data_IF_407766006735
#
_entry.id   IF_407766006735
#
_cell.length_a   1.000
_cell.length_b   1.000
_cell.length_c   1.000
_cell.angle_alpha   90.00
_cell.angle_beta   90.00
_cell.angle_gamma   90.00
#
_symmetry.space_group_name_H-M   'P 1'
#
loop_
_entity.id
_entity.type
_entity.pdbx_description
1 polymer ?
#
# COMPACT_ATOMS: atom_id res chain seq x y z
N UNK A 1 -6.67 10.62 26.92
CA UNK A 1 -6.75 11.49 25.57
C UNK A 1 -6.05 12.10 25.07
N UNK A 2 -5.89 12.42 24.06
CA UNK A 2 -4.66 12.99 23.17
C UNK A 2 -4.66 14.33 23.42
N UNK A 3 -3.30 14.83 24.27
CA UNK A 3 -3.26 16.66 24.77
C UNK A 3 -2.74 17.30 22.58
N UNK A 4 -3.22 18.38 22.54
CA UNK A 4 -2.44 19.30 21.29
C UNK A 4 -0.85 18.99 21.59
N UNK A 5 -0.35 18.93 20.19
CA UNK A 5 1.23 19.05 20.15
C UNK A 5 1.66 18.09 21.02
N UNK A 6 1.44 16.81 21.16
CA UNK A 6 1.83 15.99 22.14
C UNK A 6 1.90 14.47 21.24
N UNK A 7 3.08 13.70 21.44
CA UNK A 7 3.24 12.63 20.75
C UNK A 7 2.49 11.49 21.45
N UNK A 8 2.25 10.77 20.48
CA UNK A 8 1.72 8.81 21.59
C UNK A 8 1.84 8.17 20.63
N UNK A 9 2.20 6.94 21.39
CA UNK A 9 3.02 5.86 21.15
C UNK A 9 1.74 4.59 21.02
N UNK A 10 1.86 4.14 20.01
CA UNK A 10 0.44 2.74 19.83
C UNK A 10 0.64 1.53 19.79
N UNK A 11 0.85 0.96 20.88
CA UNK A 11 1.51 -0.87 20.66
C UNK A 11 0.63 -1.55 19.60
N UNK A 12 1.06 -2.39 18.78
CA UNK A 12 0.68 -2.91 17.89
C UNK A 12 1.20 -4.32 18.31
N UNK A 13 -0.17 -5.31 18.90
CA UNK A 13 0.04 -6.67 19.16
C UNK A 13 -0.74 -7.55 18.22
N UNK A 14 0.06 -8.81 17.62
CA UNK A 14 -0.74 -9.39 16.40
C UNK A 14 -1.35 -10.78 17.63
N UNK A 15 -2.46 -11.13 17.90
CA UNK A 15 -2.68 -11.82 18.44
C UNK A 15 -4.01 -13.03 17.73
N UNK A 16 -3.40 -13.14 16.17
CA UNK A 16 -4.01 -14.39 15.68
C UNK A 16 -4.08 -15.82 15.76
N UNK A 17 -3.71 -16.36 14.55
CA UNK A 17 -3.10 -17.63 14.46
C UNK A 17 -1.75 -17.56 13.80
N UNK A 18 -1.09 -18.26 13.77
CA UNK A 18 0.08 -18.35 12.91
C UNK A 18 0.42 -18.08 11.49
N UNK A 19 1.12 -16.81 11.17
CA UNK A 19 1.42 -16.06 10.35
C UNK A 19 2.66 -17.02 9.20
N UNK A 20 2.06 -17.18 7.60
CA UNK A 20 3.35 -17.93 7.47
C UNK A 20 4.44 -17.60 7.11
N UNK A 21 5.46 -18.38 7.39
CA UNK A 21 6.70 -18.07 7.27
C UNK A 21 7.86 -18.15 6.13
N UNK A 22 6.93 -18.48 4.78
CA UNK A 22 7.84 -18.40 4.12
C UNK A 22 7.60 -16.90 2.68
N UNK A 23 6.57 -16.39 3.39
CA UNK A 23 6.14 -15.05 2.71
C UNK A 23 5.41 -13.84 3.67
N UNK A 24 5.49 -13.03 3.15
CA UNK A 24 4.91 -11.45 3.72
C UNK A 24 3.21 -11.39 4.19
N UNK A 25 2.59 -10.94 4.85
CA UNK A 25 1.74 -11.00 5.14
C UNK A 25 1.15 -9.28 5.28
N UNK A 26 -0.07 -8.57 4.85
CA UNK A 26 -0.49 -7.24 5.05
C UNK A 26 -1.59 -7.55 5.57
N UNK A 27 -1.08 -6.26 6.26
CA UNK A 27 -2.40 -5.95 7.41
C UNK A 27 -2.93 -4.22 6.57
N UNK A 28 -4.14 -3.80 7.39
CA UNK A 28 -4.11 -2.57 7.37
C UNK A 28 -4.32 -1.87 8.73
N UNK A 29 -3.96 -0.72 9.23
CA UNK A 29 -4.13 0.23 10.26
C UNK A 29 -5.31 0.73 9.99
N UNK A 30 -6.01 1.27 10.87
CA UNK A 30 -7.00 2.82 10.62
C UNK A 30 -6.71 3.37 12.05
N UNK A 31 -6.25 4.56 11.92
CA UNK A 31 -6.31 5.32 13.41
C UNK A 31 -6.95 6.66 13.20
N UNK A 32 -8.11 6.81 13.82
CA UNK A 32 -9.02 7.43 14.01
C UNK A 32 -8.97 8.44 15.13
N UNK A 33 -8.62 9.94 14.91
CA UNK A 33 -8.64 10.95 15.93
C UNK A 33 -10.12 11.40 16.13
N UNK A 34 -10.79 11.39 16.58
CA UNK A 34 -11.86 11.56 17.75
C UNK A 34 -11.53 12.96 18.67
N UNK A 35 -12.09 13.96 17.92
CA UNK A 35 -12.16 15.09 19.32
C UNK A 35 -12.69 15.36 20.29
N UNK A 36 -12.48 15.78 21.47
CA UNK A 36 -13.70 15.90 22.57
C UNK A 36 -14.78 16.80 22.02
N UNK A 37 -15.86 16.32 23.01
CA UNK A 37 -16.83 16.89 23.05
C UNK A 37 -16.60 17.87 24.01
N UNK A 38 -16.02 19.28 24.21
CA UNK A 38 -16.06 20.47 25.17
C UNK A 38 -17.50 20.49 26.18
N UNK A 39 -17.58 19.60 27.08
CA UNK A 39 -18.99 19.74 28.24
C UNK A 39 -19.49 21.08 27.98
N UNK A 40 -19.19 22.14 27.66
CA UNK A 40 -19.14 23.45 28.13
C UNK A 40 -20.13 23.98 27.35
N UNK A 41 -20.08 23.35 26.14
CA UNK A 41 -21.46 23.76 25.24
C UNK A 41 -22.73 23.71 25.34
N UNK A 42 -23.19 23.78 26.22
CA UNK A 42 -24.49 23.82 26.33
C UNK A 42 -25.16 25.09 26.24
N UNK A 43 -24.63 26.00 25.62
CA UNK A 43 -25.01 27.15 24.70
C UNK A 43 -25.16 26.69 22.98
N UNK A 44 -26.79 26.57 22.55
CA UNK A 44 -27.50 25.52 21.73
C UNK A 44 -27.35 26.51 20.74
N UNK A 45 -27.03 27.64 20.22
CA UNK A 45 -26.52 28.77 19.00
C UNK A 45 -25.33 28.41 18.13
N UNK A 46 -24.43 27.82 18.75
CA UNK A 46 -22.62 27.89 17.59
C UNK A 46 -23.27 26.69 16.80
N UNK A 47 -23.56 26.86 15.28
CA UNK A 47 -23.20 26.12 14.42
C UNK A 47 -21.71 25.30 14.66
N UNK A 48 -21.24 24.25 15.38
CA UNK A 48 -20.10 23.66 14.83
C UNK A 48 -19.82 22.38 14.26
N UNK A 49 -18.84 22.54 13.65
CA UNK A 49 -18.05 21.65 12.42
C UNK A 49 -17.26 20.70 13.67
N UNK A 50 -17.09 19.25 13.20
CA UNK A 50 -16.61 18.52 14.32
C UNK A 50 -16.21 17.12 13.39
N UNK A 51 -14.80 17.70 12.98
CA UNK A 51 -13.77 16.74 12.03
C UNK A 51 -13.13 15.88 12.89
N UNK A 52 -13.39 14.77 12.46
CA UNK A 52 -12.33 13.69 12.95
C UNK A 52 -11.51 13.13 11.64
N UNK A 53 -9.80 13.19 11.69
CA UNK A 53 -9.26 12.21 10.91
C UNK A 53 -9.03 10.82 11.07
N UNK A 54 -9.12 10.27 9.95
CA UNK A 54 -8.67 9.25 10.29
C UNK A 54 -7.67 8.35 8.80
N UNK A 55 -6.89 8.34 9.80
CA UNK A 55 -4.98 7.37 8.74
C UNK A 55 -5.06 6.26 8.57
N UNK A 56 -5.24 5.93 7.26
CA UNK A 56 -4.57 4.73 7.22
C UNK A 56 -3.95 4.06 6.26
N UNK A 57 -2.85 3.53 6.99
CA UNK A 57 -1.45 2.75 6.64
C UNK A 57 -1.41 1.36 6.48
N UNK A 58 -0.50 0.93 5.37
CA UNK A 58 -0.36 -0.61 5.60
C UNK A 58 0.70 -0.86 6.35
N UNK A 59 0.42 -2.13 7.45
CA UNK A 59 1.48 -3.08 7.99
C UNK A 59 1.74 -4.47 7.23
N UNK A 60 2.91 -4.51 7.25
CA UNK A 60 3.60 -5.61 6.84
C UNK A 60 4.33 -6.71 8.15
N UNK A 61 3.41 -8.03 7.49
CA UNK A 61 4.77 -8.85 8.39
C UNK A 61 5.78 -9.51 8.01
N UNK A 62 6.75 -9.22 7.97
CA UNK A 62 8.22 -9.84 7.30
C UNK A 62 8.95 -11.14 8.08
N UNK A 63 8.81 -12.30 7.54
CA UNK A 63 9.55 -13.35 8.25
C UNK A 63 10.87 -13.01 8.10
N UNK A 64 11.90 -13.42 9.14
CA UNK A 64 12.98 -13.11 9.13
C UNK A 64 13.72 -14.21 8.11
N UNK A 65 13.35 -14.81 7.47
CA UNK A 65 14.09 -16.17 6.87
C UNK A 65 13.35 -16.53 5.50
N UNK A 66 13.06 -15.33 5.37
CA UNK A 66 12.76 -15.09 3.77
C UNK A 66 14.08 -15.04 2.43
N UNK A 67 14.16 -16.13 1.59
CA UNK A 67 15.61 -16.72 1.04
C UNK A 67 15.95 -15.03 -0.05
N UNK A 68 14.90 -14.29 -0.10
CA UNK A 68 15.48 -13.15 -1.14
C UNK A 68 15.54 -12.04 -0.26
N UNK A 69 16.16 -11.20 -0.95
CA UNK A 69 16.33 -9.83 -0.45
C UNK A 69 15.70 -9.10 -1.22
N UNK A 70 14.78 -7.93 -0.01
CA UNK A 70 13.52 -7.29 -1.11
C UNK A 70 14.13 -6.11 -1.90
N UNK A 71 15.01 -5.55 -1.80
CA UNK A 71 15.98 -4.93 -3.04
C UNK A 71 15.70 -5.83 -4.26
N UNK A 72 16.16 -7.17 -4.16
CA UNK A 72 16.07 -7.53 -5.34
C UNK A 72 14.88 -8.42 -5.68
N UNK A 73 13.90 -8.37 -4.80
CA UNK A 73 12.74 -9.13 -5.27
C UNK A 73 11.78 -8.00 -6.19
N UNK A 74 12.38 -6.56 -5.70
CA UNK A 74 11.64 -5.73 -6.93
C UNK A 74 11.76 -5.63 -7.91
N UNK A 75 12.74 -6.56 -8.60
CA UNK A 75 13.77 -6.31 -9.85
C UNK A 75 13.13 -7.58 -10.26
N UNK A 76 12.47 -8.74 -10.09
CA UNK A 76 11.77 -10.07 -9.83
C UNK A 76 10.50 -10.14 -10.71
N UNK A 77 9.95 -9.04 -10.88
CA UNK A 77 8.48 -8.76 -11.51
C UNK A 77 8.51 -8.94 -12.94
N UNK A 78 7.51 -9.91 -13.45
CA UNK A 78 7.81 -9.84 -14.47
C UNK A 78 6.33 -8.67 -14.73
N UNK A 79 6.25 -8.11 -15.77
CA UNK A 79 5.32 -7.35 -16.42
C UNK A 79 5.18 -7.28 -17.97
N UNK A 80 3.93 -7.55 -18.25
CA UNK A 80 3.97 -7.85 -19.96
C UNK A 80 2.43 -7.86 -19.87
N UNK A 81 2.10 -7.45 -21.91
CA UNK A 81 0.78 -6.93 -22.48
C UNK A 81 0.61 -8.70 -22.19
N UNK A 82 -0.77 -8.54 -22.45
CA UNK A 82 -1.38 -9.85 -22.78
C UNK A 82 -2.66 -9.18 -23.29
N UNK A 83 -2.93 -8.84 -24.68
CA UNK A 83 -4.12 -8.54 -25.20
C UNK A 83 -4.16 -7.50 -24.86
N UNK A 84 -5.63 -7.02 -24.22
CA UNK A 84 -5.86 -5.76 -23.80
C UNK A 84 -5.76 -5.58 -22.05
N UNK A 85 -4.78 -6.47 -21.82
CA UNK A 85 -4.61 -6.22 -20.38
C UNK A 85 -3.19 -6.52 -20.20
N UNK A 86 -3.02 -5.88 -18.72
CA UNK A 86 -0.91 -5.10 -18.63
C UNK A 86 -1.39 -6.83 -17.56
N UNK A 87 -0.46 -7.74 -17.58
CA UNK A 87 -0.53 -8.42 -16.56
C UNK A 87 1.16 -8.33 -15.73
N UNK A 88 1.11 -8.43 -14.54
CA UNK A 88 1.95 -8.26 -13.57
C UNK A 88 2.47 -9.71 -12.89
N UNK A 89 3.28 -9.59 -12.54
CA UNK A 89 3.20 -11.61 -12.21
C UNK A 89 4.38 -11.28 -11.31
N UNK A 90 4.20 -11.76 -9.73
CA UNK A 90 4.59 -11.53 -8.95
C UNK A 90 5.24 -12.44 -7.92
N UNK A 91 6.38 -13.50 -8.72
CA UNK A 91 7.23 -14.42 -8.27
C UNK A 91 7.83 -15.04 -6.87
N UNK A 92 7.57 -13.69 -6.03
CA UNK A 92 8.59 -12.85 -4.89
C UNK A 92 7.43 -12.99 -3.53
N UNK A 93 8.58 -13.68 -2.42
CA UNK A 93 7.92 -13.80 -0.97
C UNK A 93 7.12 -12.28 -0.83
N UNK A 94 7.31 -10.89 -1.30
CA UNK A 94 6.96 -9.67 -0.67
C UNK A 94 6.00 -9.08 -1.43
N UNK A 95 5.17 -8.33 -0.94
CA UNK A 95 4.38 -7.65 -1.76
C UNK A 95 4.93 -6.30 -2.18
N UNK A 96 4.54 -6.15 -3.40
CA UNK A 96 5.53 -5.13 -4.32
C UNK A 96 4.16 -4.42 -4.77
N UNK A 97 4.37 -3.18 -4.24
CA UNK A 97 3.22 -2.03 -5.23
C UNK A 97 3.98 -1.26 -6.16
N UNK A 98 3.36 -1.44 -7.30
CA UNK A 98 3.55 -1.02 -8.56
C UNK A 98 3.15 0.51 -8.42
N UNK A 99 3.81 1.59 -9.50
CA UNK A 99 3.55 2.94 -9.11
C UNK A 99 3.73 3.87 -10.48
N UNK A 100 3.01 4.80 -10.99
CA UNK A 100 3.27 5.39 -12.31
C UNK A 100 3.60 4.29 -13.20
N UNK A 101 2.34 3.40 -13.16
CA UNK A 101 2.57 2.45 -14.28
C UNK A 101 2.07 3.05 -15.77
N UNK A 102 2.19 2.49 -16.45
CA UNK A 102 1.96 3.41 -18.01
C UNK A 102 2.03 2.39 -19.09
N UNK A 103 1.19 2.46 -20.09
CA UNK A 103 1.41 2.15 -21.35
C UNK A 103 1.66 3.21 -22.43
N UNK A 104 2.31 3.18 -23.35
CA UNK A 104 2.51 4.18 -24.44
C UNK A 104 2.19 5.45 -24.15
N UNK A 105 2.36 5.82 -22.57
CA UNK A 105 2.67 6.59 -21.99
C UNK A 105 0.86 7.16 -21.92
N UNK A 106 0.31 6.08 -21.26
CA UNK A 106 -1.19 6.33 -20.54
C UNK A 106 -1.07 5.82 -19.21
N UNK A 107 -1.32 6.53 -18.59
CA UNK A 107 -1.11 6.77 -16.83
C UNK A 107 -2.50 4.47 -16.86
N UNK A 108 -1.78 3.82 -15.57
CA UNK A 108 -2.74 3.17 -15.45
C UNK A 108 -2.79 3.12 -13.73
N UNK A 109 -3.52 2.82 -12.71
CA UNK A 109 -3.85 2.88 -11.08
C UNK A 109 -3.14 2.08 -10.55
N UNK A 110 -2.01 2.50 -9.83
CA UNK A 110 -1.54 2.01 -8.54
C UNK A 110 -2.08 0.36 -8.30
N UNK A 111 -1.06 0.02 -8.33
CA UNK A 111 -1.63 -1.35 -7.62
C UNK A 111 -0.58 -2.25 -7.31
N UNK A 112 -0.83 -3.06 -6.31
CA UNK A 112 -0.17 -4.19 -4.68
C UNK A 112 0.08 -5.57 -4.94
N UNK A 113 0.54 -6.41 -5.29
CA UNK A 113 0.31 -7.40 -6.01
C UNK A 113 0.92 -8.69 -5.01
N UNK A 114 0.61 -9.26 -4.40
CA UNK A 114 0.91 -10.34 -3.61
C UNK A 114 1.91 -11.26 -3.80
N UNK A 115 2.26 -11.87 -2.97
CA UNK A 115 3.12 -13.12 -3.20
C UNK A 115 2.79 -14.24 -3.94
N UNK A 116 3.59 -14.50 -4.61
CA UNK A 116 3.26 -15.61 -5.67
C UNK A 116 2.33 -15.65 -6.50
N UNK A 117 1.21 -13.89 -6.86
CA UNK A 117 0.28 -14.15 -7.67
C UNK A 117 0.56 -13.22 -8.93
N UNK A 118 -0.62 -13.69 -9.68
CA UNK A 118 -0.32 -12.81 -10.84
C UNK A 118 -1.97 -11.48 -10.54
N UNK A 119 -1.62 -10.45 -11.41
CA UNK A 119 -2.32 -9.41 -11.18
C UNK A 119 -2.90 -8.36 -12.58
N UNK A 120 -3.90 -8.35 -13.28
CA UNK A 120 -4.52 -8.36 -14.63
C UNK A 120 -5.06 -6.63 -14.23
N UNK A 121 -4.24 -5.79 -15.53
CA UNK A 121 -5.02 -4.60 -14.88
C UNK A 121 -5.56 -4.14 -16.69
N UNK A 122 -6.59 -3.94 -16.95
CA UNK A 122 -7.25 -3.53 -18.27
C UNK A 122 -6.65 -2.29 -18.84
N UNK A 123 -6.01 -2.58 -20.17
CA UNK A 123 -5.05 -1.29 -20.81
C UNK A 123 -6.64 -0.37 -21.40
N UNK A 124 -5.86 0.91 -21.46
CA UNK A 124 -6.58 1.76 -21.69
C UNK A 124 -6.82 2.21 -23.13
N UNK A 125 -8.05 2.51 -23.76
CA UNK A 125 -7.81 1.82 -25.33
C UNK A 125 -7.26 2.79 -26.14
N UNK A 126 -6.64 2.29 -26.89
CA UNK A 126 -5.79 3.09 -27.65
C UNK A 126 -3.73 3.19 -27.30
N UNK A 127 -3.83 2.85 -26.08
CA UNK A 127 -2.49 2.59 -25.04
C UNK A 127 -1.76 1.27 -26.01
N UNK A 128 -0.90 1.99 -26.57
CA UNK A 128 0.14 0.90 -27.73
C UNK A 128 1.69 1.63 -27.44
N UNK A 129 2.22 0.94 -26.84
CA UNK A 129 3.80 0.96 -26.60
C UNK A 129 4.62 0.30 -25.47
N UNK A 130 5.64 1.05 -24.97
CA UNK A 130 6.38 0.87 -23.95
C UNK A 130 5.55 1.48 -22.54
N UNK A 131 6.20 -0.19 -22.02
CA UNK A 131 5.66 -0.18 -20.35
C UNK A 131 6.45 -0.14 -19.69
N UNK A 132 6.01 1.18 -18.97
CA UNK A 132 6.96 1.45 -17.66
C UNK A 132 6.14 1.83 -16.53
N UNK A 133 6.58 1.78 -15.63
CA UNK A 133 6.38 1.27 -13.78
C UNK A 133 7.63 1.81 -12.85
N UNK A 134 7.18 2.30 -11.63
CA UNK A 134 8.16 2.16 -10.75
C UNK A 134 7.55 1.34 -9.84
N UNK A 135 8.41 0.55 -8.35
CA UNK A 135 8.23 -0.13 -7.34
C UNK A 135 8.14 1.17 -6.04
N UNK A 136 7.57 0.95 -5.14
CA UNK A 136 7.55 1.72 -3.79
C UNK A 136 8.31 0.71 -2.80
N UNK A 137 9.86 1.35 -2.10
CA UNK A 137 10.55 0.47 -1.75
C UNK A 137 9.97 0.46 -0.05
N UNK A 138 10.50 0.35 0.70
CA UNK A 138 10.28 0.21 2.26
C UNK A 138 10.15 1.36 2.65
N UNK A 139 11.04 2.40 2.65
CA UNK A 139 11.01 3.69 2.65
C UNK A 139 10.32 4.79 2.33
N UNK A 140 9.59 4.13 1.33
CA UNK A 140 8.63 4.91 0.43
C UNK A 140 8.97 5.78 -1.13
N UNK A 141 10.29 4.95 -0.80
CA UNK A 141 10.82 5.45 -2.42
C UNK A 141 10.91 5.07 -3.48
N UNK A 142 10.95 5.38 -5.00
CA UNK A 142 10.58 4.57 -6.09
C UNK A 142 11.73 4.17 -6.54
N UNK A 143 11.57 3.11 -6.89
CA UNK A 143 12.39 2.27 -7.63
C UNK A 143 11.96 2.21 -9.37
N UNK A 144 12.81 2.59 -10.30
CA UNK A 144 12.21 2.05 -11.68
C UNK A 144 12.69 0.71 -11.74
N UNK A 145 11.61 0.15 -12.15
CA UNK A 145 11.36 -1.20 -12.73
C UNK A 145 11.94 -1.44 -14.29
N UNK A 146 12.66 -2.58 -14.15
CA UNK A 146 13.36 -2.59 -15.66
C UNK A 146 12.67 -3.96 -16.21
N UNK A 147 12.31 -3.75 -17.24
CA UNK A 147 11.96 -4.61 -18.51
C UNK A 147 12.89 -5.56 -18.86
#
# INVERSE_FOLDING_TARGET
MIKPMSENSLRITYTGKALPTDKESAYRIVVKAIPSKDKKADNVNENSLQIAVASRIKLFYRPSNLTMNVDDAQQKLLVEQRGKELVVNNPTPYFITLSKVSVGGKLLPNVMVEPGSEMKMPIPAGAVGNIAYSTINDFGGLTVGRK
#
